data_IF_391369478978
#
_entry.id   IF_391369478978
#
_cell.length_a   1.000
_cell.length_b   1.000
_cell.length_c   1.000
_cell.angle_alpha   90.00
_cell.angle_beta   90.00
_cell.angle_gamma   90.00
#
_symmetry.space_group_name_H-M   'P 1'
#
loop_
_entity.id
_entity.type
_entity.pdbx_description
1 polymer ?
#
# COMPACT_ATOMS: atom_id res chain seq x y z
N UNK A 1 14.93 -6.50 12.62
CA UNK A 1 14.28 -6.23 11.46
C UNK A 1 13.73 -4.74 12.01
N UNK A 2 13.65 -4.26 10.90
CA UNK A 2 13.36 -2.82 10.68
C UNK A 2 11.96 -2.65 10.94
N UNK A 3 11.50 -1.26 11.22
CA UNK A 3 9.81 -1.43 11.13
C UNK A 3 9.22 -1.92 9.61
N UNK A 4 9.94 -1.37 8.22
CA UNK A 4 9.70 -1.63 7.04
C UNK A 4 9.56 -3.19 6.75
N UNK A 5 10.39 -4.08 7.44
CA UNK A 5 10.51 -5.39 7.21
C UNK A 5 9.34 -6.07 7.83
N UNK A 6 8.83 -5.62 9.02
CA UNK A 6 7.77 -6.20 9.89
C UNK A 6 6.99 -5.81 8.89
N UNK A 7 6.69 -4.52 8.40
CA UNK A 7 5.67 -3.99 8.04
C UNK A 7 4.86 -5.13 6.78
N UNK A 8 6.22 -5.51 5.98
CA UNK A 8 5.95 -6.20 4.65
C UNK A 8 5.59 -7.89 4.90
N UNK A 9 6.29 -8.41 5.98
CA UNK A 9 6.26 -9.73 6.61
C UNK A 9 4.50 -9.48 7.17
N UNK A 10 4.26 -8.47 7.50
CA UNK A 10 2.79 -8.71 7.99
C UNK A 10 1.79 -8.68 7.03
N UNK A 11 1.78 -7.91 6.69
CA UNK A 11 1.29 -7.27 5.22
C UNK A 11 0.95 -8.92 3.92
N UNK A 12 2.40 -9.48 3.84
CA UNK A 12 2.21 -10.78 2.89
C UNK A 12 1.37 -11.97 3.32
N UNK A 13 0.66 -11.76 4.40
CA UNK A 13 -0.15 -12.00 5.50
C UNK A 13 -1.52 -12.24 4.95
N UNK A 14 -1.57 -11.25 4.45
CA UNK A 14 -3.10 -10.52 4.37
C UNK A 14 -3.62 -10.44 5.59
N UNK A 15 -3.38 -9.56 6.13
CA UNK A 15 -4.13 -9.43 7.57
C UNK A 15 -5.19 -8.40 7.43
N UNK A 16 -6.37 -8.95 8.41
CA UNK A 16 -7.94 -7.95 7.97
C UNK A 16 -7.60 -6.80 8.67
N UNK A 17 -6.63 -6.26 9.29
CA UNK A 17 -6.63 -5.33 10.53
C UNK A 17 -5.56 -4.23 10.06
N UNK A 18 -5.03 -4.70 8.23
CA UNK A 18 -3.71 -3.54 8.27
C UNK A 18 -4.61 -2.20 7.96
N UNK A 19 -4.13 -0.98 8.30
CA UNK A 19 -4.18 0.27 8.09
C UNK A 19 -3.70 0.92 6.85
N UNK A 20 -4.61 2.35 6.48
CA UNK A 20 -4.43 2.94 5.36
C UNK A 20 -2.30 3.22 5.99
N UNK A 21 -2.21 3.96 6.93
CA UNK A 21 -1.21 4.07 7.25
C UNK A 21 0.10 3.16 7.23
N UNK A 22 -0.16 1.97 7.56
CA UNK A 22 0.72 0.96 7.83
C UNK A 22 1.08 0.71 6.17
N UNK A 23 0.05 0.88 5.21
CA UNK A 23 0.21 0.69 4.18
C UNK A 23 0.92 1.99 3.49
N UNK A 24 0.70 2.98 3.48
CA UNK A 24 1.49 4.27 3.45
C UNK A 24 2.95 4.40 3.65
N UNK A 25 3.80 3.59 5.02
CA UNK A 25 5.23 3.25 5.43
C UNK A 25 5.78 2.61 4.73
N UNK A 26 5.10 1.08 4.38
CA UNK A 26 5.46 0.11 3.86
C UNK A 26 5.77 0.68 2.40
N UNK A 27 4.71 1.57 1.56
CA UNK A 27 4.86 1.91 0.20
C UNK A 27 5.84 3.05 0.18
N UNK A 28 6.11 3.66 1.32
CA UNK A 28 7.11 4.58 1.35
C UNK A 28 8.71 4.14 1.18
N UNK A 29 8.62 3.05 1.91
CA UNK A 29 9.76 1.96 2.23
C UNK A 29 10.58 1.44 0.66
N UNK A 30 9.33 1.12 -0.36
CA UNK A 30 9.57 0.87 -1.45
C UNK A 30 9.73 1.50 -2.62
N UNK A 31 9.82 2.86 -2.26
CA UNK A 31 10.19 4.30 -3.18
C UNK A 31 9.07 5.21 -3.66
N UNK A 32 7.73 4.74 -2.67
CA UNK A 32 6.07 5.26 -3.40
C UNK A 32 6.20 6.47 -2.76
N UNK A 33 5.44 7.38 -3.56
CA UNK A 33 5.07 8.96 -2.60
C UNK A 33 3.56 8.52 -2.69
N UNK A 34 2.95 9.54 -1.64
CA UNK A 34 1.48 9.83 -1.83
C UNK A 34 0.94 10.74 -2.59
N UNK A 35 0.28 10.69 -3.69
CA UNK A 35 -0.08 11.81 -4.47
C UNK A 35 -2.00 11.84 -4.00
N UNK A 36 -2.35 12.63 -3.56
CA UNK A 36 -3.61 12.84 -3.18
C UNK A 36 -4.69 13.28 -4.66
N UNK A 37 -5.53 12.80 -4.87
CA UNK A 37 -6.86 12.84 -5.76
C UNK A 37 -7.80 13.34 -5.31
N UNK A 38 -8.94 13.59 -5.85
CA UNK A 38 -10.62 14.29 -5.34
C UNK A 38 -11.10 13.52 -4.42
N UNK A 39 -11.41 13.94 -3.51
CA UNK A 39 -12.39 13.19 -2.51
C UNK A 39 -11.16 12.12 -1.30
N UNK A 40 -11.75 10.88 -1.92
CA UNK A 40 -10.59 9.82 -1.04
C UNK A 40 -9.89 9.09 -2.04
N UNK A 41 -9.61 9.59 -3.24
CA UNK A 41 -8.79 8.94 -4.41
C UNK A 41 -7.32 9.29 -4.10
N UNK A 42 -6.38 8.27 -4.02
CA UNK A 42 -5.47 7.69 -3.70
C UNK A 42 -4.13 7.48 -4.98
N UNK A 43 -3.49 7.99 -5.13
CA UNK A 43 -2.21 7.22 -5.88
C UNK A 43 -0.90 7.27 -5.44
N UNK A 44 -0.31 6.03 -5.52
CA UNK A 44 1.04 5.77 -4.63
C UNK A 44 2.05 6.05 -5.84
N UNK A 45 2.74 6.74 -6.38
CA UNK A 45 3.31 6.88 -7.42
C UNK A 45 4.99 6.65 -6.85
N UNK A 46 5.80 5.38 -7.97
CA UNK A 46 6.97 4.90 -8.38
C UNK A 46 7.54 5.60 -8.99
N UNK A 47 8.61 6.56 -9.07
CA UNK A 47 9.22 7.43 -10.10
C UNK A 47 10.49 6.51 -10.99
N UNK A 48 11.11 5.56 -10.21
CA UNK A 48 11.94 4.44 -10.75
C UNK A 48 11.45 3.77 -11.08
N UNK A 49 10.49 3.19 -10.84
CA UNK A 49 9.93 1.50 -11.05
C UNK A 49 8.36 2.23 -12.57
N UNK A 50 8.36 3.81 -12.48
CA UNK A 50 7.87 4.38 -13.36
C UNK A 50 6.46 3.97 -12.88
N UNK A 51 5.70 3.44 -11.95
CA UNK A 51 4.62 2.22 -11.79
C UNK A 51 3.96 2.96 -10.25
N UNK A 52 2.37 2.82 -11.08
CA UNK A 52 1.34 3.63 -9.98
C UNK A 52 0.28 2.56 -9.22
N UNK A 53 0.00 2.76 -7.67
CA UNK A 53 -0.63 2.15 -7.39
C UNK A 53 -2.28 3.18 -6.83
N UNK A 54 -3.22 3.13 -7.63
CA UNK A 54 -4.26 3.38 -7.47
C UNK A 54 -5.36 3.01 -6.55
N UNK A 55 -5.80 3.55 -5.08
CA UNK A 55 -7.10 3.06 -4.56
C UNK A 55 -7.51 4.82 -3.69
N UNK A 56 -8.86 4.01 -3.17
CA UNK A 56 -9.38 4.88 -2.19
C UNK A 56 -9.37 4.84 -0.54
N UNK A 57 -8.79 5.81 -0.01
CA UNK A 57 -9.06 5.53 1.59
C UNK A 57 -10.23 4.85 1.92
N UNK A 58 -9.68 4.01 3.24
CA UNK A 58 -11.08 3.21 3.42
C UNK A 58 -12.17 4.30 4.23
N UNK A 59 -13.58 3.79 4.30
CA UNK A 59 -13.88 4.70 5.46
C UNK A 59 -15.02 3.88 5.96
N UNK A 60 -15.64 3.58 7.16
CA UNK A 60 -15.57 5.10 7.92
C UNK A 60 -14.23 4.80 8.89
N UNK A 61 -13.50 3.41 8.44
CA UNK A 61 -12.15 3.38 9.24
C UNK A 61 -11.14 3.09 8.93
N UNK A 62 -9.93 3.14 9.16
CA UNK A 62 -8.69 3.23 8.44
C UNK A 62 -8.26 2.30 8.09
N UNK A 63 -8.83 0.78 8.21
CA UNK A 63 -8.53 -0.25 7.75
C UNK A 63 -8.78 -0.30 6.40
N UNK A 64 -7.85 -1.41 6.01
CA UNK A 64 -7.69 -1.65 4.44
C UNK A 64 -9.00 -2.25 4.16
N UNK A 65 -9.51 -2.74 3.10
CA UNK A 65 -10.30 -3.89 2.88
C UNK A 65 -9.98 -4.75 1.95
N UNK A 66 -10.33 -6.10 2.41
CA UNK A 66 -9.38 -7.47 2.08
C UNK A 66 -9.15 -6.82 0.57
N UNK A 67 -9.99 -6.41 -0.74
CA UNK A 67 -10.04 -6.25 -1.84
C UNK A 67 -8.63 -4.99 -2.16
N UNK A 68 -8.44 -4.39 -1.39
CA UNK A 68 -7.42 -3.27 -1.49
C UNK A 68 -6.48 -3.97 -1.43
N UNK A 69 -6.06 -4.91 0.34
CA UNK A 69 -4.58 -5.62 0.52
C UNK A 69 -4.24 -6.46 -1.07
N UNK A 70 -5.81 -7.12 -1.63
CA UNK A 70 -4.68 -8.09 -2.79
C UNK A 70 -4.72 -7.19 -3.72
N UNK A 71 -5.34 -6.00 -4.12
CA UNK A 71 -4.64 -5.30 -4.95
C UNK A 71 -3.77 -4.67 -5.33
N UNK A 72 -2.97 -4.47 -3.42
CA UNK A 72 -1.61 -3.35 -3.40
C UNK A 72 -0.38 -5.06 -3.38
N UNK A 73 -1.12 -6.13 -3.23
CA UNK A 73 -0.22 -7.06 -2.74
C UNK A 73 0.11 -7.66 -4.28
N UNK A 74 -1.02 -8.19 -5.48
CA UNK A 74 -0.74 -7.85 -6.67
C UNK A 74 0.74 -7.06 -7.85
N UNK A 75 0.38 -5.62 -7.24
CA UNK A 75 0.89 -4.93 -7.90
C UNK A 75 2.07 -4.89 -7.30
N UNK A 76 2.49 -4.68 -5.94
CA UNK A 76 3.90 -5.04 -5.60
C UNK A 76 4.82 -6.30 -6.29
N UNK A 77 4.00 -7.31 -6.50
CA UNK A 77 4.12 -8.61 -6.45
C UNK A 77 4.69 -8.43 -8.42
N UNK A 78 3.81 -7.72 -9.00
CA UNK A 78 4.26 -7.32 -10.74
C UNK A 78 5.26 -6.56 -10.78
N UNK A 79 5.91 -5.86 -9.42
CA UNK A 79 7.29 -5.02 -10.22
C UNK A 79 8.21 -6.13 -8.86
N UNK A 80 8.56 -7.42 -8.69
CA UNK A 80 9.38 -7.98 -8.23
C UNK A 80 9.66 -7.47 -6.71
N UNK A 81 8.44 -6.37 -6.06
CA UNK A 81 8.77 -6.27 -4.59
C UNK A 81 8.81 -6.96 -3.35
N UNK A 82 7.78 -7.97 -4.02
CA UNK A 82 7.86 -8.69 -2.73
C UNK A 82 7.21 -10.64 -3.44
#
# INVERSE_FOLDING_TARGET
>A
MTKFEKLTSRFLTRPKDFTYNELKRMLSGFGYIELQGSGSRVVFFNKKLNHNIKLHRPHPENILKTYQVNLALNELKTKDLI
#
